data_IF_517831728847
#
_entry.id   IF_517831728847
#
_cell.length_a   1.000
_cell.length_b   1.000
_cell.length_c   1.000
_cell.angle_alpha   90.00
_cell.angle_beta   90.00
_cell.angle_gamma   90.00
#
_symmetry.space_group_name_H-M   'P 1'
#
loop_
_entity.id
_entity.type
_entity.pdbx_description
1 polymer ?
#
# COMPACT_ATOMS: atom_id res chain seq x y z
N UNK A 1 -0.40 -22.51 -14.51
CA UNK A 1 -1.19 -21.54 -13.42
C UNK A 1 -2.60 -21.12 -13.64
N UNK A 2 -2.72 -20.98 -12.83
CA UNK A 2 -4.50 -20.54 -12.18
C UNK A 2 -4.80 -19.63 -13.60
N UNK A 3 -4.44 -18.70 -13.81
CA UNK A 3 -4.93 -18.11 -15.01
C UNK A 3 -5.17 -18.31 -16.37
N UNK A 4 -4.09 -19.22 -16.49
CA UNK A 4 -3.56 -20.50 -17.71
C UNK A 4 -4.75 -21.37 -17.45
N UNK A 5 -5.25 -21.91 -16.77
CA UNK A 5 -6.47 -22.70 -16.90
C UNK A 5 -7.95 -22.22 -16.75
N UNK A 6 -7.91 -20.87 -16.63
CA UNK A 6 -9.07 -19.88 -16.36
C UNK A 6 -9.43 -19.41 -18.16
N UNK A 7 -8.35 -20.03 -19.09
CA UNK A 7 -8.35 -19.76 -20.48
C UNK A 7 -8.26 -17.97 -20.66
N UNK A 8 -7.66 -17.32 -19.98
CA UNK A 8 -7.16 -15.92 -20.40
C UNK A 8 -6.28 -15.56 -21.06
N UNK A 9 -6.68 -14.44 -21.50
CA UNK A 9 -5.56 -13.86 -22.70
C UNK A 9 -3.81 -13.48 -21.79
N UNK A 10 -3.11 -13.50 -23.06
CA UNK A 10 -2.09 -13.29 -22.40
C UNK A 10 -1.60 -12.09 -21.88
N UNK A 11 -2.24 -10.88 -22.52
CA UNK A 11 -2.30 -9.74 -21.59
C UNK A 11 -3.23 -9.56 -20.65
N UNK A 12 -4.41 -9.91 -20.33
CA UNK A 12 -4.74 -10.28 -19.24
C UNK A 12 -3.81 -11.01 -17.45
N UNK A 13 -3.78 -11.84 -18.03
CA UNK A 13 -2.50 -12.57 -17.38
C UNK A 13 -1.29 -11.23 -17.16
N UNK A 14 -0.72 -11.17 -17.52
CA UNK A 14 0.41 -9.67 -17.84
C UNK A 14 0.00 -8.51 -16.51
N UNK A 15 -1.63 -8.22 -16.79
CA UNK A 15 -1.99 -6.49 -16.40
C UNK A 15 -2.28 -7.57 -14.86
N UNK A 16 -3.01 -8.69 -14.54
CA UNK A 16 -3.73 -9.13 -13.46
C UNK A 16 -1.77 -9.00 -12.62
N UNK A 17 -1.18 -9.75 -12.76
CA UNK A 17 0.44 -10.10 -12.32
C UNK A 17 0.54 -8.67 -11.82
N UNK A 18 1.11 -7.83 -13.18
CA UNK A 18 1.48 -6.58 -12.54
C UNK A 18 0.73 -5.62 -11.66
N UNK A 19 -0.78 -5.84 -11.41
CA UNK A 19 -1.86 -5.48 -10.53
C UNK A 19 -1.39 -5.52 -9.14
N UNK A 20 -1.10 -6.73 -9.34
CA UNK A 20 -1.27 -7.72 -7.74
C UNK A 20 0.17 -7.71 -7.16
N UNK A 21 1.44 -7.12 -8.21
CA UNK A 21 2.66 -7.48 -7.59
C UNK A 21 2.67 -5.77 -7.31
N UNK A 22 1.78 -4.44 -7.93
CA UNK A 22 2.52 -3.11 -7.53
C UNK A 22 1.29 -3.04 -6.32
N UNK A 23 0.12 -3.60 -6.18
CA UNK A 23 -0.67 -3.40 -4.69
C UNK A 23 -0.31 -3.68 -4.26
N UNK A 24 0.25 -5.21 -3.94
CA UNK A 24 1.27 -5.58 -3.01
C UNK A 24 2.30 -4.59 -1.94
N UNK A 25 3.18 -4.36 -3.32
CA UNK A 25 4.20 -3.97 -3.00
C UNK A 25 3.89 -2.17 -2.44
N UNK A 26 3.16 -1.42 -2.97
CA UNK A 26 2.64 -0.16 -2.63
C UNK A 26 1.96 0.11 -1.65
N UNK A 27 1.00 -1.08 -0.98
CA UNK A 27 0.53 -1.07 -0.04
C UNK A 27 1.03 -1.27 1.97
N UNK A 28 2.03 -1.90 1.36
CA UNK A 28 3.51 -1.87 2.25
C UNK A 28 4.15 -1.16 2.51
N UNK A 29 5.07 -0.41 1.10
CA UNK A 29 5.96 0.57 1.29
C UNK A 29 5.20 1.65 2.17
N UNK A 30 3.66 2.36 2.42
CA UNK A 30 3.49 3.40 2.95
C UNK A 30 3.54 3.13 4.63
N UNK A 31 3.86 1.80 5.01
CA UNK A 31 3.88 1.53 6.70
C UNK A 31 4.86 2.14 7.63
N UNK A 32 6.11 1.94 6.88
CA UNK A 32 6.99 2.98 7.68
C UNK A 32 6.99 4.74 7.76
N UNK A 33 6.27 5.04 6.60
CA UNK A 33 5.89 6.36 6.65
C UNK A 33 4.96 6.54 8.13
N UNK A 34 3.85 5.75 8.38
CA UNK A 34 2.98 5.61 9.11
C UNK A 34 3.74 5.69 10.69
N UNK A 35 4.47 4.36 10.71
CA UNK A 35 5.55 4.63 12.03
C UNK A 35 6.28 5.66 12.10
N UNK A 36 6.52 5.96 11.21
CA UNK A 36 7.70 7.36 11.67
C UNK A 36 7.11 8.52 12.10
N UNK A 37 5.67 8.99 11.50
CA UNK A 37 5.10 10.38 11.79
C UNK A 37 3.83 10.11 13.06
N UNK A 38 3.25 8.80 12.76
CA UNK A 38 2.13 9.17 14.10
C UNK A 38 2.72 8.51 15.21
N UNK A 39 1.49 8.76 16.23
CA UNK A 39 1.84 8.10 17.56
C UNK A 39 1.43 6.91 18.28
N UNK A 40 2.23 6.54 18.45
CA UNK A 40 1.35 5.23 19.57
C UNK A 40 0.30 4.93 20.19
N UNK A 41 -0.91 4.39 19.45
CA UNK A 41 -2.13 4.24 19.85
C UNK A 41 -1.85 3.42 21.91
N UNK A 42 -1.06 2.46 21.44
CA UNK A 42 -0.87 1.98 22.68
C UNK A 42 0.58 1.18 23.23
N UNK A 43 0.56 1.49 24.56
CA UNK A 43 2.07 0.95 25.15
C UNK A 43 2.27 -0.13 24.73
N UNK A 44 1.81 -1.36 24.44
CA UNK A 44 2.82 -2.54 23.86
C UNK A 44 1.88 -3.07 22.71
N UNK A 45 2.45 -4.39 22.02
CA UNK A 45 1.52 -4.73 20.95
C UNK A 45 2.81 -5.03 20.08
N UNK A 46 2.11 -5.31 18.83
CA UNK A 46 3.40 -5.86 17.45
C UNK A 46 4.61 -3.83 17.64
N UNK A 47 3.18 -3.15 17.11
CA UNK A 47 3.86 -1.99 16.28
C UNK A 47 4.74 -1.18 17.48
N UNK A 48 4.96 -1.22 19.10
CA UNK A 48 5.66 -0.96 20.06
C UNK A 48 6.87 -1.86 19.74
N UNK A 49 6.76 -2.93 19.47
CA UNK A 49 8.00 -4.01 19.42
C UNK A 49 8.84 -3.83 18.25
N UNK A 50 8.00 -3.44 16.85
CA UNK A 50 8.58 -3.45 15.77
C UNK A 50 9.79 -2.24 16.01
N UNK A 51 9.00 -1.34 16.26
CA UNK A 51 9.95 0.22 16.74
C UNK A 51 9.70 1.58 15.67
N UNK A 52 10.50 2.47 16.00
CA UNK A 52 10.51 3.62 14.81
C UNK A 52 11.44 3.94 13.89
N UNK A 53 11.00 3.48 12.36
CA UNK A 53 11.72 3.25 11.51
C UNK A 53 12.38 4.89 11.48
N UNK A 54 13.31 4.99 10.64
CA UNK A 54 14.17 6.67 10.63
C UNK A 54 13.61 7.21 8.99
N UNK A 55 13.77 8.22 9.12
CA UNK A 55 13.59 9.18 7.85
C UNK A 55 13.98 7.76 6.51
N UNK A 56 15.39 7.45 6.36
CA UNK A 56 16.51 6.90 5.29
C UNK A 56 15.47 5.28 5.15
N UNK A 57 15.06 4.84 6.34
CA UNK A 57 14.04 3.53 5.90
C UNK A 57 12.73 3.89 5.26
N UNK A 58 11.95 5.07 5.34
CA UNK A 58 11.06 5.46 4.82
C UNK A 58 10.94 6.13 3.27
N UNK A 59 12.24 6.85 3.53
CA UNK A 59 12.71 7.05 1.82
C UNK A 59 12.72 5.86 0.94
N UNK A 60 13.29 4.87 1.55
CA UNK A 60 13.46 3.82 0.76
C UNK A 60 12.71 3.24 0.09
N UNK A 61 11.47 3.32 1.53
CA UNK A 61 10.11 2.13 1.36
C UNK A 61 9.55 2.70 0.41
N UNK A 62 8.86 3.87 0.62
CA UNK A 62 8.17 4.89 -0.26
C UNK A 62 9.06 4.42 -1.80
N UNK A 63 9.67 4.84 -2.17
CA UNK A 63 10.83 4.94 -3.61
C UNK A 63 10.82 3.56 -3.97
N UNK A 64 11.12 2.37 -3.27
CA UNK A 64 11.33 0.97 -4.12
C UNK A 64 9.37 0.66 -4.20
N UNK A 65 8.58 1.38 -3.53
CA UNK A 65 7.19 1.04 -4.02
C UNK A 65 6.56 1.55 -4.91
N UNK A 66 7.03 2.95 -4.89
CA UNK A 66 6.66 3.76 -6.54
C UNK A 66 7.39 2.82 -7.64
N UNK A 67 8.33 3.26 -7.73
CA UNK A 67 9.64 2.61 -8.83
C UNK A 67 8.89 0.66 -9.15
N UNK A 68 8.59 0.10 -8.22
CA UNK A 68 7.60 -0.80 -8.65
C UNK A 68 6.46 -0.67 -9.22
N UNK A 69 5.75 0.17 -8.61
CA UNK A 69 4.15 0.74 -9.47
C UNK A 69 4.62 1.28 -10.84
N UNK A 70 5.55 1.88 -11.13
CA UNK A 70 6.16 2.39 -11.94
C UNK A 70 6.50 1.10 -13.32
N UNK A 71 6.94 0.15 -12.98
CA UNK A 71 7.56 -1.22 -13.70
C UNK A 71 6.28 -2.09 -14.07
N UNK A 72 5.70 -2.01 -12.78
CA UNK A 72 4.69 -3.19 -13.65
C UNK A 72 3.46 -2.40 -14.32
N UNK A 73 3.23 -0.84 -13.92
CA UNK A 73 1.89 -0.50 -14.35
C UNK A 73 1.98 0.55 -15.45
N UNK A 74 3.48 0.92 -15.82
CA UNK A 74 3.57 2.12 -16.65
C UNK A 74 2.98 3.26 -15.93
N UNK A 75 3.85 4.64 -16.30
CA UNK A 75 3.69 5.88 -15.71
C UNK A 75 2.23 6.43 -15.34
N UNK A 76 1.36 6.15 -16.80
CA UNK A 76 0.06 7.07 -16.18
C UNK A 76 -0.49 6.00 -15.16
N UNK A 77 -0.86 4.72 -15.75
CA UNK A 77 -1.60 3.81 -14.48
C UNK A 77 -0.72 4.26 -12.96
N UNK A 78 0.37 4.18 -12.54
CA UNK A 78 0.82 4.29 -11.38
C UNK A 78 1.05 5.58 -10.94
N UNK A 79 0.75 6.38 -11.97
CA UNK A 79 0.55 7.92 -11.10
C UNK A 79 -0.67 7.62 -9.86
N UNK A 80 -1.86 7.23 -11.33
CA UNK A 80 -3.35 7.11 -10.41
C UNK A 80 -3.53 6.09 -9.23
N UNK A 81 -2.66 5.34 -9.70
CA UNK A 81 -2.68 3.95 -8.42
C UNK A 81 -1.83 4.73 -6.95
N UNK A 82 -1.02 4.76 -7.75
CA UNK A 82 0.00 6.19 -5.95
C UNK A 82 -0.56 7.25 -4.90
N UNK A 83 -1.45 7.85 -5.85
CA UNK A 83 -2.65 8.71 -5.65
C UNK A 83 -3.41 8.15 -4.99
N UNK A 84 -4.07 7.18 -5.63
CA UNK A 84 -5.35 6.02 -4.63
C UNK A 84 -4.67 5.54 -3.32
N UNK A 85 -3.14 5.36 -3.93
CA UNK A 85 -2.62 4.62 -2.45
C UNK A 85 -2.72 5.48 -1.32
N UNK A 86 -1.89 6.73 -1.81
CA UNK A 86 -2.02 7.84 -0.49
C UNK A 86 -3.09 8.50 0.21
N UNK A 87 -4.44 8.86 -0.90
CA UNK A 87 -5.55 8.88 0.06
C UNK A 87 -6.48 8.24 0.55
N UNK A 88 -6.23 6.52 0.52
CA UNK A 88 -6.50 5.71 1.33
C UNK A 88 -5.92 5.71 2.35
N UNK A 89 -4.76 5.64 2.42
CA UNK A 89 -3.79 5.39 4.15
C UNK A 89 -4.15 7.15 4.63
N UNK A 90 -4.18 8.06 3.56
CA UNK A 90 -4.62 9.62 4.77
C UNK A 90 -6.24 9.26 5.33
N UNK A 91 -6.81 8.78 4.69
CA UNK A 91 -8.26 8.85 5.11
C UNK A 91 -8.29 7.81 6.55
N UNK A 92 -7.58 6.25 6.41
CA UNK A 92 -7.41 5.40 7.37
C UNK A 92 -6.37 6.21 8.53
N UNK A 93 -5.31 6.72 8.41
CA UNK A 93 -5.18 7.23 9.35
C UNK A 93 -5.18 8.75 10.31
N UNK A 94 -6.02 8.91 9.30
CA UNK A 94 -7.35 10.35 9.90
C UNK A 94 -7.80 9.89 10.84
N UNK A 95 -9.09 8.43 10.23
CA UNK A 95 -10.04 8.21 11.00
C UNK A 95 -9.18 7.64 12.04
N UNK A 96 -7.92 6.81 12.49
CA UNK A 96 -7.08 6.16 13.31
C UNK A 96 -7.03 7.70 14.58
N UNK A 97 -6.65 8.58 14.01
CA UNK A 97 -6.33 9.45 15.16
C UNK A 97 -7.20 10.47 15.51
N UNK A 98 -8.66 10.35 14.82
CA UNK A 98 -9.83 10.84 15.76
C UNK A 98 -10.34 9.81 16.47
N UNK A 99 -10.02 8.71 16.46
CA UNK A 99 -10.96 7.36 17.40
C UNK A 99 -10.34 7.34 18.30
N UNK A 100 -8.70 6.65 17.99
CA UNK A 100 -7.90 6.07 18.97
C UNK A 100 -6.06 6.97 19.46
N UNK A 101 -6.25 8.16 18.78
CA UNK A 101 -4.84 8.60 18.83
C UNK A 101 -4.02 9.00 18.44
N UNK A 102 -4.14 7.89 17.40
CA UNK A 102 -2.65 6.93 17.28
C UNK A 102 -2.77 6.07 16.13
N UNK A 103 -1.72 5.10 15.96
CA UNK A 103 -1.57 4.15 15.16
C UNK A 103 -1.43 2.83 16.20
N UNK A 104 -1.89 1.46 15.68
CA UNK A 104 -1.33 0.46 16.19
C UNK A 104 -1.09 -0.93 15.31
N UNK A 105 -0.87 -1.80 15.73
CA UNK A 105 -0.74 -3.02 14.63
C UNK A 105 -1.86 -3.54 13.63
N UNK A 106 -2.58 -3.30 14.14
CA UNK A 106 -3.91 -3.17 13.69
C UNK A 106 -4.10 -2.28 12.83
N UNK A 107 -4.04 -0.60 13.01
CA UNK A 107 -3.80 0.03 12.32
C UNK A 107 -3.12 -0.25 11.11
N UNK A 108 -2.08 -0.37 10.91
CA UNK A 108 -1.33 -0.52 9.86
C UNK A 108 -1.71 -1.52 9.13
N UNK A 109 -2.32 -3.02 9.54
CA UNK A 109 -2.87 -4.06 8.76
C UNK A 109 -4.27 -3.33 8.18
N UNK A 110 -5.00 -2.37 8.67
CA UNK A 110 -6.34 -1.46 8.03
C UNK A 110 -5.44 -1.02 6.88
N UNK A 111 -4.54 -0.18 6.90
CA UNK A 111 -3.90 0.75 5.67
C UNK A 111 -3.68 -0.12 4.61
N UNK A 112 -2.37 -1.11 5.18
CA UNK A 112 -2.55 -2.29 4.12
C UNK A 112 -3.22 -2.72 3.46
N UNK A 113 -4.79 -3.28 3.93
CA UNK A 113 -5.87 -3.52 2.87
C UNK A 113 -6.33 -2.88 2.39
N UNK A 114 -6.49 -2.02 2.73
CA UNK A 114 -7.62 -0.62 2.16
C UNK A 114 -6.66 -0.10 1.34
N UNK A 115 -5.44 0.10 1.19
CA UNK A 115 -4.10 0.65 0.41
C UNK A 115 -4.29 -0.06 -0.78
N UNK A 116 -4.03 -1.73 -0.68
CA UNK A 116 -4.14 -2.63 -1.61
C UNK A 116 -5.35 -2.75 -2.70
N UNK A 117 -6.33 -2.70 -1.67
CA UNK A 117 -7.91 -2.76 -2.69
C UNK A 117 -8.26 -1.21 -3.23
N UNK A 118 -7.44 -0.32 -2.79
CA UNK A 118 -7.72 0.84 -3.25
C UNK A 118 -6.95 0.82 -4.90
N UNK A 119 -5.52 0.52 -4.73
CA UNK A 119 -5.14 0.34 -6.21
C UNK A 119 -5.24 -0.71 -7.13
N UNK A 120 -6.10 -1.50 -6.38
CA UNK A 120 -6.61 -2.99 -7.35
C UNK A 120 -7.64 -1.64 -7.72
N UNK A 121 -8.34 -1.28 -7.24
CA UNK A 121 -9.98 -0.52 -7.98
C UNK A 121 -9.46 0.81 -8.55
N UNK A 122 -8.54 1.67 -8.29
CA UNK A 122 -7.80 2.27 -9.32
C UNK A 122 -7.23 2.01 -11.19
N UNK A 123 -6.64 0.83 -10.85
CA UNK A 123 -6.09 -0.22 -11.59
C UNK A 123 -7.52 -0.33 -12.95
N UNK A 124 -7.79 -1.17 -12.13
CA UNK A 124 -9.28 -1.39 -12.45
C UNK A 124 -10.22 -0.46 -13.74
N UNK A 125 -10.08 0.14 -12.99
CA UNK A 125 -10.83 1.38 -13.41
C UNK A 125 -10.20 2.15 -14.62
N UNK A 126 -9.20 2.10 -14.76
CA UNK A 126 -8.52 2.32 -16.20
C UNK A 126 -8.35 1.52 -17.46
N UNK A 127 -9.04 0.51 -17.05
CA UNK A 127 -9.15 -0.79 -17.94
C UNK A 127 -10.37 -0.63 -19.39
#
# INVERSE_FOLDING_TARGET
>A
EPLIELGLPDEARSLATGALIAAHAVSRSVLPAIMHRETLARETGFAVAAGRPDQTTVLWSLGLGAAIALLCLGPAIAVVALAAAGLATAAVVWLARTQIGGYTGDVLGAVQQTTEIAVLLAILALQ
#
